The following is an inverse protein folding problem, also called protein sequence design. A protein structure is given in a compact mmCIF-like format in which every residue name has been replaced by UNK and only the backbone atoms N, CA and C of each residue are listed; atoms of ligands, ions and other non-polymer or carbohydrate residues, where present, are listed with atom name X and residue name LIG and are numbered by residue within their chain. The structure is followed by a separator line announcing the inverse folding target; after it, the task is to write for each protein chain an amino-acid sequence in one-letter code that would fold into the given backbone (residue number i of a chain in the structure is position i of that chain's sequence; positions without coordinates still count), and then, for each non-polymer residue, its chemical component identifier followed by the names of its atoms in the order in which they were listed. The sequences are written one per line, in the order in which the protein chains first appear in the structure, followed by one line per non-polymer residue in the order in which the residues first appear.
data_IF_712814443974
#
_entry.id   IF_712814443974
#
_cell.length_a   1.000
_cell.length_b   1.000
_cell.length_c   1.000
_cell.angle_alpha   90.00
_cell.angle_beta   90.00
_cell.angle_gamma   90.00
#
_symmetry.space_group_name_H-M   'P 1'
#
loop_
_entity.id
_entity.type
_entity.pdbx_description
1 polymer ?
#
# COMPACT_ATOMS: atom_id res chain seq x y z
N UNK A 1 -7.99 -3.17 14.79
CA UNK A 1 -9.17 -3.21 13.92
C UNK A 1 -9.98 -3.99 14.02
N UNK A 2 -11.12 -4.29 14.52
CA UNK A 2 -12.08 -5.43 14.77
C UNK A 2 -13.23 -5.07 13.68
N UNK A 3 -13.21 -4.08 13.36
CA UNK A 3 -14.57 -3.73 12.43
C UNK A 3 -14.19 -4.11 11.16
N UNK A 4 -14.67 -5.16 10.80
CA UNK A 4 -14.99 -5.11 8.94
C UNK A 4 -15.01 -4.30 8.37
N UNK A 5 -16.30 -3.38 8.51
CA UNK A 5 -17.35 -2.82 8.13
C UNK A 5 -15.95 -1.72 7.40
N UNK A 6 -15.28 -1.39 8.23
CA UNK A 6 -13.85 -0.21 7.94
C UNK A 6 -12.96 -0.46 6.95
N UNK A 7 -12.34 -2.09 7.12
CA UNK A 7 -11.66 -2.63 6.12
C UNK A 7 -11.96 -2.69 5.31
N UNK A 8 -13.12 -3.21 4.94
CA UNK A 8 -13.89 -3.56 3.71
C UNK A 8 -14.60 -1.94 2.59
N UNK A 9 -14.27 -0.72 4.07
CA UNK A 9 -14.90 0.68 3.37
C UNK A 9 -13.24 0.99 2.50
N UNK A 10 -12.15 0.76 3.19
CA UNK A 10 -10.64 0.95 2.44
C UNK A 10 -10.49 -0.13 1.55
N UNK A 11 -10.90 -0.67 1.76
CA UNK A 11 -10.31 -1.88 -0.20
C UNK A 11 -11.58 -1.08 -1.06
N UNK A 12 -12.69 -1.08 -0.81
CA UNK A 12 -13.26 -0.54 -1.81
C UNK A 12 -13.41 0.77 -2.08
N UNK A 13 -12.62 2.10 -1.04
CA UNK A 13 -12.06 2.97 -2.21
C UNK A 13 -10.51 2.46 -2.82
N UNK A 14 -9.46 1.55 -2.25
CA UNK A 14 -8.96 1.02 -3.21
C UNK A 14 -9.03 0.64 -4.39
N UNK A 15 -10.25 -0.03 -4.94
CA UNK A 15 -10.94 -0.95 -6.53
C UNK A 15 -11.34 -0.09 -6.73
N UNK A 16 -11.66 1.59 -6.27
CA UNK A 16 -12.31 2.39 -6.90
C UNK A 16 -11.54 3.19 -7.57
N UNK A 17 -9.91 3.47 -7.35
CA UNK A 17 -8.69 4.11 -7.63
C UNK A 17 -8.40 3.59 -9.41
N UNK A 18 -7.96 4.94 -10.14
CA UNK A 18 -7.73 4.96 -11.79
C UNK A 18 -6.31 3.63 -12.05
N UNK A 19 -6.46 2.97 -13.14
CA UNK A 19 -5.38 2.96 -13.47
C UNK A 19 -5.27 3.02 -14.97
N UNK A 20 -3.50 2.61 -15.80
CA UNK A 20 -3.56 2.77 -17.05
C UNK A 20 -4.44 2.13 -18.09
N UNK A 21 -5.38 2.89 -19.04
CA UNK A 21 -6.16 2.11 -19.57
C UNK A 21 -6.86 0.93 -19.18
N UNK A 22 -7.56 1.57 -17.87
CA UNK A 22 -8.33 0.71 -16.23
C UNK A 22 -8.18 -0.69 -16.13
N UNK A 23 -6.89 -1.44 -16.40
CA UNK A 23 -6.08 -2.74 -16.55
C UNK A 23 -6.23 -3.28 -15.37
N UNK A 24 -5.86 -2.37 -13.97
CA UNK A 24 -6.60 -2.82 -12.56
C UNK A 24 -5.05 -3.73 -12.37
N UNK A 25 -3.72 -3.72 -12.06
CA UNK A 25 -3.03 -4.61 -12.11
C UNK A 25 -2.40 -4.83 -10.89
N UNK A 26 -3.63 -4.76 -9.78
CA UNK A 26 -3.52 -5.03 -8.70
C UNK A 26 -4.41 -6.27 -7.94
N UNK A 27 -3.77 -6.43 -6.96
CA UNK A 27 -4.14 -7.06 -5.82
C UNK A 27 -3.93 -6.96 -4.42
N UNK A 28 -4.97 -6.81 -3.45
CA UNK A 28 -4.60 -6.88 -2.25
C UNK A 28 -5.13 -8.01 -1.39
N UNK A 29 -3.91 -7.84 -0.21
CA UNK A 29 -3.83 -9.08 0.54
C UNK A 29 -3.96 -8.21 2.01
N UNK A 30 -5.13 -8.42 2.64
CA UNK A 30 -5.58 -7.87 3.97
C UNK A 30 -4.76 -9.45 5.34
N UNK A 31 -3.71 -8.32 5.82
CA UNK A 31 -3.53 -9.45 7.20
C UNK A 31 -4.05 -9.42 8.36
N UNK A 32 -4.79 -9.88 8.67
CA UNK A 32 -5.56 -9.46 10.37
C UNK A 32 -4.94 -11.15 11.16
N UNK A 33 -5.01 -12.14 10.52
CA UNK A 33 -4.58 -13.52 11.80
C UNK A 33 -2.91 -13.17 11.67
N UNK A 34 -3.18 -13.48 13.36
CA UNK A 34 -1.75 -13.40 13.99
C UNK A 34 -0.42 -14.40 13.53
N UNK A 35 -1.00 -15.09 12.98
CA UNK A 35 -0.20 -16.23 12.17
C UNK A 35 0.65 -15.62 10.91
N UNK A 36 -0.44 -14.70 10.37
CA UNK A 36 0.02 -14.08 8.90
C UNK A 36 0.77 -12.44 9.44
N UNK A 37 0.22 -12.22 10.18
CA UNK A 37 1.30 -11.36 11.15
C UNK A 37 2.71 -11.51 11.17
N UNK A 38 2.86 -12.67 11.83
CA UNK A 38 3.93 -13.31 12.02
C UNK A 38 5.12 -13.58 10.73
N UNK A 39 4.65 -13.67 9.70
CA UNK A 39 5.06 -14.35 8.51
C UNK A 39 5.41 -13.00 8.01
N UNK A 40 4.21 -11.48 7.62
CA UNK A 40 5.01 -10.37 7.30
C UNK A 40 5.55 -9.76 8.38
N UNK A 41 5.95 -9.73 9.30
CA UNK A 41 6.91 -9.37 10.02
C UNK A 41 8.12 -9.87 10.10
N UNK A 42 8.56 -11.10 9.56
CA UNK A 42 9.81 -11.44 8.88
C UNK A 42 10.35 -10.57 7.63
N UNK A 43 9.94 -9.56 6.98
CA UNK A 43 9.96 -9.36 6.14
C UNK A 43 10.47 -7.89 6.54
N UNK A 44 9.57 -7.05 7.15
CA UNK A 44 10.16 -5.72 7.84
C UNK A 44 9.87 -5.79 9.48
N UNK A 45 11.12 -5.48 10.49
CA UNK A 45 11.08 -5.72 12.21
C UNK A 45 10.99 -4.55 12.35
N UNK A 46 10.53 -3.23 12.57
CA UNK A 46 9.85 -2.43 13.13
C UNK A 46 9.40 -2.31 14.43
N UNK A 47 9.86 -2.08 15.62
CA UNK A 47 9.01 -1.93 16.76
C UNK A 47 7.39 -1.26 16.57
N UNK A 48 7.51 -0.22 16.03
CA UNK A 48 6.04 0.92 15.68
C UNK A 48 4.92 -0.35 14.48
N UNK A 49 5.97 -1.09 13.43
CA UNK A 49 5.50 -1.89 12.75
C UNK A 49 5.02 -2.95 13.36
N UNK A 50 5.40 -3.69 14.41
CA UNK A 50 4.46 -4.66 14.82
C UNK A 50 3.54 -4.72 15.54
N UNK A 51 3.17 -3.36 16.46
CA UNK A 51 2.34 -3.17 16.77
C UNK A 51 0.92 -2.86 16.24
N UNK A 52 1.04 -3.10 14.91
CA UNK A 52 -0.64 -2.16 13.74
C UNK A 52 -1.41 -3.92 13.76
N UNK A 53 -2.32 -4.00 14.01
CA UNK A 53 -3.43 -4.62 14.35
C UNK A 53 -3.94 -5.28 12.91
N UNK A 54 -3.89 -4.49 12.05
CA UNK A 54 -3.94 -4.99 10.94
C UNK A 54 -3.05 -4.33 9.84
N UNK A 55 -2.70 -4.95 8.20
CA UNK A 55 -2.33 -4.61 7.06
C UNK A 55 -2.51 -4.75 5.66
N UNK A 56 -2.19 -4.21 5.04
CA UNK A 56 -2.65 -4.20 3.91
C UNK A 56 -1.51 -4.22 2.56
N UNK A 57 -1.46 -5.18 1.99
CA UNK A 57 -0.18 -5.22 0.67
C UNK A 57 -0.84 -5.49 -0.41
N UNK A 58 -0.25 -4.43 -1.04
CA UNK A 58 -0.58 -3.59 -2.25
C UNK A 58 0.42 -4.38 -3.26
N UNK A 59 -0.14 -5.63 -4.09
CA UNK A 59 0.98 -6.69 -5.13
C UNK A 59 0.09 -5.59 -6.42
N UNK A 60 1.40 -5.89 -7.26
CA UNK A 60 0.97 -5.55 -8.66
C UNK A 60 1.40 -7.04 -9.48
N UNK A 61 1.06 -6.71 -10.74
CA UNK A 61 1.40 -7.71 -11.76
C UNK A 61 1.85 -6.98 -13.21
N UNK A 62 3.01 -7.70 -13.24
CA UNK A 62 3.40 -6.56 -14.77
C UNK A 62 3.01 -7.35 -15.80
N UNK A 63 2.67 -8.50 -16.14
CA UNK A 63 2.27 -9.55 -17.20
C UNK A 63 1.20 -8.85 -17.99
N UNK A 64 0.15 -8.02 -16.99
CA UNK A 64 -1.48 -7.59 -17.05
C UNK A 64 -1.36 -5.97 -17.47
N UNK A 65 -0.42 -5.21 -16.86
CA UNK A 65 -0.58 -4.29 -16.81
C UNK A 65 0.08 -2.93 -18.09
N UNK A 66 -0.81 -2.03 -18.29
CA UNK A 66 -0.18 -1.15 -19.52
C UNK A 66 1.21 -1.26 -20.10
N UNK A 67 1.53 -0.91 -20.71
CA UNK A 67 3.34 -1.01 -21.16
C UNK A 67 3.28 0.09 -22.48
N UNK A 68 3.60 1.52 -22.09
CA UNK A 68 3.75 2.47 -22.91
C UNK A 68 4.19 2.31 -23.86
N UNK A 69 3.93 2.37 -25.50
CA UNK A 69 5.11 2.17 -26.50
C UNK A 69 6.31 2.73 -26.61
N UNK A 70 6.19 4.07 -26.57
CA UNK A 70 7.37 5.32 -26.57
C UNK A 70 8.31 5.09 -26.10
N UNK A 71 8.56 4.15 -24.69
CA UNK A 71 9.36 3.83 -23.95
C UNK A 71 9.30 2.83 -23.46
N UNK A 72 8.69 1.51 -23.82
CA UNK A 72 8.24 0.30 -23.07
C UNK A 72 8.31 0.77 -21.38
N UNK A 73 7.79 1.48 -20.73
CA UNK A 73 7.63 1.72 -19.72
C UNK A 73 6.11 0.97 -19.06
N UNK A 74 6.51 -0.49 -18.34
CA UNK A 74 5.58 -0.60 -17.60
C UNK A 74 4.43 0.36 -16.46
N UNK A 75 3.28 -0.17 -16.41
CA UNK A 75 2.72 1.25 -15.75
C UNK A 75 2.46 0.20 -13.78
N UNK A 76 2.96 -1.21 -13.89
CA UNK A 76 2.17 -1.90 -12.76
C UNK A 76 2.35 -1.26 -11.37
N UNK A 77 3.07 -0.58 -10.95
CA UNK A 77 3.86 0.23 -9.90
C UNK A 77 3.57 1.17 -9.67
N UNK A 78 2.83 2.55 -10.99
CA UNK A 78 2.51 3.65 -11.04
C UNK A 78 0.89 3.23 -10.53
N UNK A 79 0.23 2.38 -11.59
CA UNK A 79 -1.47 2.09 -10.83
C UNK A 79 -1.11 1.39 -9.26
N UNK A 80 -0.76 0.74 -8.83
CA UNK A 80 -0.37 0.28 -7.93
C UNK A 80 -0.25 1.22 -6.63
N UNK A 81 0.81 2.07 -6.84
CA UNK A 81 0.80 3.23 -5.88
C UNK A 81 -0.50 3.75 -5.91
N UNK A 82 -1.26 4.41 -6.86
CA UNK A 82 -2.56 5.46 -7.13
C UNK A 82 -3.51 4.56 -5.86
N UNK A 83 -3.26 3.20 -5.99
CA UNK A 83 -4.45 2.49 -5.20
C UNK A 83 -4.19 2.45 -3.96
N UNK A 84 -2.80 2.94 -3.43
CA UNK A 84 -2.21 2.71 -2.31
C UNK A 84 -2.37 4.26 -1.38
N UNK A 85 -1.99 5.02 -2.41
CA UNK A 85 -2.36 6.81 -1.33
C UNK A 85 -4.23 6.39 -1.51
N UNK A 86 -5.10 5.98 -2.14
CA UNK A 86 -6.53 5.75 -1.62
C UNK A 86 -6.59 5.05 -0.82
N UNK A 87 -5.94 4.12 -0.11
CA UNK A 87 -6.13 3.07 0.94
C UNK A 87 -5.62 4.34 1.97
N UNK A 88 -4.84 5.15 2.50
CA UNK A 88 -4.13 6.02 3.13
C UNK A 88 -4.48 7.10 3.51
N UNK A 89 -5.70 7.61 2.31
CA UNK A 89 -6.67 8.76 2.14
C UNK A 89 -7.75 8.13 3.22
N UNK A 90 -8.54 6.97 2.32
CA UNK A 90 -9.53 6.61 3.01
C UNK A 90 -9.43 6.30 4.72
N UNK A 91 -8.36 5.23 5.07
CA UNK A 91 -8.12 5.39 6.35
C UNK A 91 -7.97 6.65 7.18
N UNK A 92 -7.27 7.25 6.89
CA UNK A 92 -7.22 8.87 7.25
C UNK A 92 -8.76 9.48 7.37
N UNK A 93 -9.63 9.82 6.37
CA UNK A 93 -11.36 10.38 6.38
C UNK A 93 -11.86 9.26 7.87
N UNK A 94 -11.83 7.91 7.61
CA UNK A 94 -12.33 7.10 9.16
C UNK A 94 -11.75 7.46 10.43
N UNK A 95 -10.90 8.04 10.30
CA UNK A 95 -9.67 8.18 11.79
C UNK A 95 -9.08 7.04 12.15
N UNK A 96 -8.08 6.57 11.16
CA UNK A 96 -7.29 5.73 10.85
C UNK A 96 -6.07 6.28 10.74
N UNK A 97 -4.98 5.61 11.76
CA UNK A 97 -3.63 6.04 11.17
C UNK A 97 -2.98 4.75 10.18
N UNK A 98 -2.62 5.39 9.17
CA UNK A 98 -1.73 4.65 8.18
C UNK A 98 -0.57 4.79 8.01
N UNK A 99 0.83 4.03 7.90
CA UNK A 99 2.10 3.99 7.31
C UNK A 99 1.83 3.19 5.99
N UNK A 100 2.77 3.84 5.39
CA UNK A 100 3.13 3.22 3.52
C UNK A 100 4.45 2.83 4.19
N UNK A 101 5.14 1.30 3.85
CA UNK A 101 6.54 0.73 3.72
C UNK A 101 6.41 0.17 2.84
N UNK A 102 7.90 0.49 2.05
CA UNK A 102 8.57 -0.13 0.94
C UNK A 102 9.68 -0.61 1.39
N UNK A 103 10.54 -0.45 2.52
CA UNK A 103 11.74 -1.15 2.51
C UNK A 103 11.39 -2.42 3.59
N UNK A 104 10.75 -3.29 2.97
CA UNK A 104 10.85 -4.57 3.22
C UNK A 104 11.50 -5.54 2.26
N UNK A 105 11.77 -6.72 2.68
CA UNK A 105 12.49 -7.73 1.58
C UNK A 105 11.14 -8.56 1.08
N UNK A 106 10.86 -8.21 0.01
CA UNK A 106 10.10 -8.51 -1.35
C UNK A 106 9.87 -10.40 -1.85
N UNK A 107 11.13 -10.49 -1.42
CA UNK A 107 11.51 -12.34 -2.16
C UNK A 107 11.00 -12.79 -0.96
N UNK A 108 11.71 -12.48 0.39
CA UNK A 108 10.90 -13.28 1.66
C UNK A 108 9.84 -13.39 1.51
N UNK A 109 9.10 -12.31 1.28
CA UNK A 109 7.17 -11.87 1.19
C UNK A 109 6.83 -13.05 0.10
N UNK A 110 7.25 -12.84 -1.25
CA UNK A 110 6.70 -13.60 -2.09
C UNK A 110 6.85 -15.33 -1.94
N UNK A 111 8.36 -15.61 -0.90
CA UNK A 111 8.25 -17.17 -0.25
C UNK A 111 6.73 -17.40 0.30
N UNK A 112 7.54 -16.80 1.87
CA UNK A 112 6.11 -16.95 2.71
C UNK A 112 4.49 -16.54 2.38
N UNK A 113 4.25 -15.79 1.68
CA UNK A 113 2.86 -15.82 0.83
C UNK A 113 2.40 -16.52 -0.31
N UNK A 114 3.40 -17.62 -0.68
CA UNK A 114 3.24 -17.74 -1.47
C UNK A 114 2.89 -17.78 -3.21
N UNK A 115 3.07 -16.01 -2.82
CA UNK A 115 3.36 -15.62 -4.43
C UNK A 115 3.03 -15.98 -5.96
N UNK A 116 2.34 -16.42 -6.63
CA UNK A 116 2.93 -16.89 -8.24
C UNK A 116 4.21 -15.55 -8.88
N UNK A 117 4.53 -16.12 -9.94
CA UNK A 117 6.38 -15.32 -10.13
C UNK A 117 5.41 -13.77 -10.94
N UNK A 118 4.50 -13.81 -11.88
CA UNK A 118 3.71 -12.58 -12.14
C UNK A 118 3.25 -11.73 -10.90
N UNK A 119 3.08 -11.76 -10.11
CA UNK A 119 2.78 -11.22 -8.36
C UNK A 119 3.67 -10.74 -7.52
N UNK A 120 3.83 -9.47 -7.37
CA UNK A 120 4.93 -9.25 -6.48
C UNK A 120 4.57 -8.26 -5.85
N UNK A 121 4.46 -8.02 -4.30
CA UNK A 121 4.04 -6.89 -3.07
C UNK A 121 5.00 -5.73 -3.64
N UNK A 122 4.45 -4.34 -3.91
CA UNK A 122 4.75 -2.70 -4.14
C UNK A 122 4.74 -2.27 -2.63
N UNK A 123 3.97 -2.40 -2.26
CA UNK A 123 3.91 -1.88 -0.95
C UNK A 123 2.88 -2.86 0.40
N UNK A 124 3.28 -2.01 1.76
CA UNK A 124 2.91 -2.97 2.91
C UNK A 124 2.06 -1.36 3.48
N UNK A 125 1.12 -1.24 3.55
CA UNK A 125 -0.14 -0.51 4.58
C UNK A 125 -0.03 -0.96 5.79
N UNK A 126 0.29 -0.40 6.81
CA UNK A 126 -0.18 -0.80 8.27
C UNK A 126 -1.18 -0.35 8.70
N UNK A 127 -1.98 -0.25 9.47
CA UNK A 127 -3.59 0.09 9.60
C UNK A 127 -3.78 0.11 11.19
N UNK A 128 -4.14 1.23 12.09
CA UNK A 128 -4.41 1.56 13.23
C UNK A 128 -5.30 2.63 14.03
N UNK A 129 -5.59 2.41 14.91
CA UNK A 129 -5.99 3.70 16.09
C UNK A 129 -4.90 4.64 16.46
N UNK A 130 -4.96 6.06 16.32
CA UNK A 130 -3.26 6.57 16.64
C UNK A 130 -3.75 6.39 17.79
N UNK A 131 -3.14 6.23 18.64
CA UNK A 131 -2.83 6.25 20.12
C UNK A 131 -2.65 7.56 20.75
N UNK A 132 -1.33 7.95 20.00
CA UNK A 132 -0.85 9.71 20.52
C UNK A 132 -0.71 10.15 19.18
N UNK A 133 -0.64 11.28 19.63
CA UNK A 133 -0.34 12.67 18.18
C UNK A 133 0.89 12.56 18.11
N UNK A 134 1.58 12.67 17.12
CA UNK A 134 2.81 13.29 16.94
C UNK A 134 3.31 14.73 17.40
N UNK A 135 4.28 14.73 18.14
CA UNK A 135 4.78 16.07 18.70
C UNK A 135 5.23 17.03 17.21
N UNK A 136 5.48 16.52 16.27
CA UNK A 136 6.13 17.11 14.84
C UNK A 136 5.60 16.73 13.68
N UNK A 137 5.36 18.02 13.51
CA UNK A 137 4.71 18.41 11.66
C UNK A 137 5.93 17.79 10.65
N UNK A 138 5.20 16.72 9.59
CA UNK A 138 6.39 16.65 8.49
C UNK A 138 6.21 18.12 7.47
N UNK A 139 7.67 17.84 6.91
CA UNK A 139 7.62 19.14 6.31
C UNK A 139 7.51 19.18 4.71
N UNK A 140 6.82 20.29 4.31
CA UNK A 140 7.06 19.54 2.93
C UNK A 140 7.63 21.12 2.00
N UNK A 141 8.16 20.51 0.53
CA UNK A 141 8.35 22.06 0.29
C UNK A 141 7.61 22.84 -0.23
N UNK A 142 8.01 24.07 -0.14
CA UNK A 142 7.26 25.32 -0.94
C UNK A 142 6.40 25.41 -2.19
N UNK A 143 5.27 25.69 -2.32
CA UNK A 143 4.45 25.45 -3.74
C UNK A 143 5.61 25.68 -4.58
N UNK A 144 6.09 27.05 -4.81
CA UNK A 144 7.20 27.66 -5.70
C UNK A 144 8.51 26.59 -6.17
N UNK A 145 8.74 25.50 -5.32
CA UNK A 145 9.90 24.89 -5.92
C UNK A 145 9.50 23.64 -6.42
N UNK A 146 8.41 23.50 -6.21
CA UNK A 146 7.70 21.79 -6.86
C UNK A 146 6.26 22.13 -8.30
N UNK A 147 6.13 23.53 -8.21
CA UNK A 147 5.29 24.88 -9.41
C UNK A 147 5.97 24.99 -10.31
N UNK A 148 5.78 25.05 -11.56
CA UNK A 148 6.30 25.72 -12.70
C UNK A 148 4.54 26.32 -13.79
N UNK A 149 4.54 27.70 -14.30
CA UNK A 149 3.38 27.93 -14.48
C UNK A 149 3.97 27.92 -15.75
N UNK A 150 3.72 28.10 -17.09
CA UNK A 150 4.13 27.87 -18.39
C UNK A 150 3.49 28.55 -19.52
#
# INVERSE_FOLDING_TARGET
IRDRDKIDYIIECARLAPSAVNYQPWHFMVVVSEEQKQNLRQCYNREWFVRAPVYIVVCADKSIAWVRKSDNKNHADIDAAIATEHICLAAAEIGLGSCWVCNFDPELFKANFGLSSERYPVAIVSLGYIQEQPDHFTTRKDKDEIVTFL
#
